data_IF_086474669779
#
_entry.id   IF_086474669779
#
_cell.length_a   1.000
_cell.length_b   1.000
_cell.length_c   1.000
_cell.angle_alpha   90.00
_cell.angle_beta   90.00
_cell.angle_gamma   90.00
#
_symmetry.space_group_name_H-M   'P 1'
#
loop_
_entity.id
_entity.type
_entity.pdbx_description
1 polymer ?
#
# COMPACT_ATOMS: atom_id res chain seq x y z
N UNK A 1 1.49 15.78 -24.37
CA UNK A 1 0.08 16.43 -24.95
C UNK A 1 -0.17 17.49 -23.46
N UNK A 2 0.62 18.71 -23.25
CA UNK A 2 0.59 18.40 -21.45
C UNK A 2 -1.27 18.97 -20.90
N UNK A 3 -1.67 18.69 -21.95
CA UNK A 3 -3.79 18.56 -21.68
C UNK A 3 -3.41 17.57 -21.00
N UNK A 4 -3.05 16.24 -21.58
CA UNK A 4 -3.38 14.89 -21.06
C UNK A 4 -3.21 14.52 -19.66
N UNK A 5 -2.24 15.53 -19.16
CA UNK A 5 -1.32 15.06 -18.22
C UNK A 5 -2.19 16.23 -17.01
N UNK A 6 -2.80 17.67 -17.12
CA UNK A 6 -3.73 18.13 -16.26
C UNK A 6 -5.13 17.28 -16.26
N UNK A 7 -5.35 16.87 -17.27
CA UNK A 7 -6.54 16.22 -16.85
C UNK A 7 -6.37 14.82 -16.62
N UNK A 8 -5.76 13.54 -16.53
CA UNK A 8 -5.51 12.66 -15.68
C UNK A 8 -4.63 13.32 -14.18
N UNK A 9 -4.32 13.91 -14.16
CA UNK A 9 -4.05 14.59 -12.53
C UNK A 9 -5.26 14.27 -11.96
N UNK A 10 -6.12 15.62 -12.63
CA UNK A 10 -7.31 16.09 -11.90
C UNK A 10 -8.36 14.71 -11.59
N UNK A 11 -8.42 13.79 -12.58
CA UNK A 11 -8.82 12.30 -12.67
C UNK A 11 -8.32 11.21 -10.88
N UNK A 12 -7.06 11.86 -11.14
CA UNK A 12 -6.53 11.15 -9.75
C UNK A 12 -7.05 11.43 -8.81
N UNK A 13 -6.76 13.33 -8.36
CA UNK A 13 -7.38 13.92 -7.15
C UNK A 13 -8.66 13.46 -7.18
N UNK A 14 -9.52 13.68 -7.82
CA UNK A 14 -11.14 13.12 -7.86
C UNK A 14 -10.78 11.90 -7.62
N UNK A 15 -10.24 10.53 -7.54
CA UNK A 15 -10.48 9.26 -7.11
C UNK A 15 -9.72 9.76 -5.53
N UNK A 16 -9.18 10.45 -5.29
CA UNK A 16 -8.27 10.17 -3.70
C UNK A 16 -9.31 11.00 -2.94
N UNK A 17 -10.08 12.15 -3.09
CA UNK A 17 -11.11 12.81 -2.88
C UNK A 17 -12.12 11.76 -2.31
N UNK A 18 -12.33 11.21 -3.41
CA UNK A 18 -13.79 10.35 -3.09
C UNK A 18 -13.76 8.53 -2.08
N UNK A 19 -12.13 8.46 -2.39
CA UNK A 19 -11.68 7.11 -1.25
C UNK A 19 -12.12 8.33 0.15
N UNK A 20 -11.89 9.15 0.31
CA UNK A 20 -11.20 9.86 1.60
C UNK A 20 -13.05 10.55 1.93
N UNK A 21 -13.48 10.52 1.38
CA UNK A 21 -14.78 10.67 1.21
C UNK A 21 -15.89 9.67 1.92
N UNK A 22 -15.43 8.01 1.57
CA UNK A 22 -15.77 7.17 1.75
C UNK A 22 -15.10 6.54 2.92
N UNK A 23 -14.39 7.10 3.84
CA UNK A 23 -14.13 6.45 5.31
C UNK A 23 -12.75 5.87 4.49
N UNK A 24 -12.27 5.19 3.60
CA UNK A 24 -11.19 4.52 3.06
C UNK A 24 -10.18 5.39 2.61
N UNK A 25 -9.60 6.05 3.06
CA UNK A 25 -7.98 6.96 2.63
C UNK A 25 -7.39 6.31 2.06
N UNK A 26 -6.91 6.50 0.54
CA UNK A 26 -5.96 5.74 -0.22
C UNK A 26 -4.51 6.98 0.76
N UNK A 27 -3.62 5.15 0.76
CA UNK A 27 -2.48 5.51 1.00
C UNK A 27 -1.69 6.44 0.31
N UNK A 28 -1.01 7.73 0.31
CA UNK A 28 -0.25 8.21 -0.51
C UNK A 28 1.13 7.57 -0.46
N UNK A 29 1.54 6.66 -0.57
CA UNK A 29 2.80 5.96 -0.40
C UNK A 29 3.61 6.34 -1.81
N UNK A 30 5.16 6.59 -1.64
CA UNK A 30 5.76 6.70 -2.41
C UNK A 30 5.67 6.11 -3.85
N UNK A 31 5.43 4.87 -3.98
CA UNK A 31 5.36 4.39 -4.90
C UNK A 31 4.01 3.72 -5.75
N UNK A 32 3.05 4.83 -4.89
CA UNK A 32 1.97 4.86 -5.58
C UNK A 32 1.84 6.29 -6.23
N UNK A 33 2.59 7.45 -6.10
CA UNK A 33 3.17 8.65 -6.27
C UNK A 33 3.48 8.36 -7.67
N UNK A 34 4.61 7.69 -7.39
CA UNK A 34 5.81 7.45 -8.84
C UNK A 34 4.84 6.59 -9.85
N UNK A 35 3.95 5.86 -9.84
CA UNK A 35 2.88 5.15 -11.00
C UNK A 35 1.71 6.38 -11.32
N UNK A 36 1.12 6.60 -10.34
CA UNK A 36 0.70 7.96 -11.17
C UNK A 36 1.08 9.04 -11.89
N UNK A 37 2.68 9.90 -11.55
CA UNK A 37 3.28 10.01 -12.47
C UNK A 37 3.64 10.16 -13.19
N UNK A 38 3.97 8.50 -13.56
CA UNK A 38 4.34 8.00 -15.01
C UNK A 38 2.90 7.51 -16.01
N UNK A 39 1.57 7.40 -15.21
CA UNK A 39 0.48 7.67 -15.70
C UNK A 39 -0.55 8.91 -16.36
N UNK A 40 0.42 9.78 -15.71
CA UNK A 40 -0.48 11.38 -15.83
C UNK A 40 0.07 11.84 -16.86
N UNK A 41 2.18 11.47 -17.38
CA UNK A 41 3.07 11.84 -18.06
C UNK A 41 2.57 10.70 -19.48
N UNK A 42 1.93 9.49 -19.42
CA UNK A 42 1.45 8.96 -20.12
C UNK A 42 2.28 7.95 -21.12
N UNK A 43 3.44 7.83 -19.79
CA UNK A 43 4.62 6.81 -20.25
C UNK A 43 3.57 5.45 -19.86
N UNK A 44 2.59 5.17 -19.30
CA UNK A 44 1.79 4.18 -18.81
C UNK A 44 0.69 4.15 -18.97
N UNK A 45 -0.28 3.34 -19.25
CA UNK A 45 -2.07 3.15 -19.18
C UNK A 45 -2.16 2.92 -17.80
N UNK A 46 -3.63 3.21 -17.90
CA UNK A 46 -4.40 3.12 -16.50
C UNK A 46 -4.38 1.80 -15.88
N UNK A 47 -4.91 0.82 -16.77
CA UNK A 47 -4.67 -0.70 -16.39
C UNK A 47 -3.69 -0.82 -16.05
N UNK A 48 -2.08 -0.33 -16.91
CA UNK A 48 -1.08 -1.00 -16.27
C UNK A 48 -0.77 -0.19 -14.48
N UNK A 49 -1.06 0.63 -14.76
CA UNK A 49 -0.70 1.80 -13.54
C UNK A 49 -1.58 1.03 -12.02
N UNK A 50 -2.82 0.90 -12.57
CA UNK A 50 -3.88 0.02 -11.85
C UNK A 50 -3.07 -1.82 -11.11
N UNK A 51 -2.03 -2.03 -12.20
CA UNK A 51 -1.86 -3.61 -12.01
C UNK A 51 -1.05 -3.70 -11.20
N UNK A 52 0.18 -2.88 -11.82
CA UNK A 52 1.45 -2.34 -10.54
C UNK A 52 0.89 -2.22 -9.14
N UNK A 53 -0.15 -1.20 -9.07
CA UNK A 53 -0.27 -1.15 -7.94
C UNK A 53 -0.72 -1.65 -6.89
N UNK A 54 -1.95 -2.81 -7.44
CA UNK A 54 -2.67 -4.01 -6.75
C UNK A 54 -1.57 -4.99 -6.90
N UNK A 55 0.00 -5.17 -7.08
CA UNK A 55 0.83 -6.21 -7.42
C UNK A 55 1.52 -5.92 -5.96
N UNK A 56 2.06 -4.14 -5.77
CA UNK A 56 2.31 -3.62 -4.68
C UNK A 56 1.62 -3.88 -3.66
N UNK A 57 0.40 -3.78 -3.53
CA UNK A 57 -0.38 -4.03 -2.48
C UNK A 57 -0.33 -5.86 -1.85
N UNK A 58 -0.20 -6.35 -3.06
CA UNK A 58 -0.01 -7.79 -2.51
C UNK A 58 1.05 -8.12 -1.90
N UNK A 59 2.39 -7.35 -2.64
CA UNK A 59 3.65 -8.11 -2.14
C UNK A 59 3.25 -7.30 -0.59
N UNK A 60 3.23 -6.19 -0.34
CA UNK A 60 2.85 -5.22 1.15
C UNK A 60 2.04 -6.46 2.24
N UNK A 61 1.43 -6.87 1.74
CA UNK A 61 0.09 -7.70 2.17
C UNK A 61 0.72 -8.93 2.80
N UNK A 62 1.80 -9.41 1.75
CA UNK A 62 2.46 -11.27 1.69
C UNK A 62 3.42 -10.75 2.79
N UNK A 63 4.12 -9.51 3.02
CA UNK A 63 4.94 -9.29 3.94
C UNK A 63 4.72 -8.83 5.48
N UNK A 64 3.44 -8.25 5.34
CA UNK A 64 2.81 -8.00 6.80
C UNK A 64 2.27 -9.28 7.31
N UNK A 65 1.48 -10.15 6.79
CA UNK A 65 1.41 -11.40 6.83
C UNK A 65 2.59 -12.08 7.58
N UNK A 66 3.91 -12.40 6.72
CA UNK A 66 5.36 -12.81 7.44
C UNK A 66 5.56 -12.54 8.47
N UNK A 67 5.74 -11.14 8.54
CA UNK A 67 6.07 -10.73 10.03
C UNK A 67 5.13 -10.65 11.17
N UNK A 68 3.98 -10.98 10.96
CA UNK A 68 2.92 -11.62 11.87
C UNK A 68 3.27 -12.78 12.25
N UNK A 69 3.40 -13.62 11.47
CA UNK A 69 3.76 -14.81 11.70
C UNK A 69 4.92 -14.72 12.95
N UNK A 70 5.83 -14.32 12.40
CA UNK A 70 7.31 -14.17 12.86
C UNK A 70 6.76 -13.62 14.35
N UNK A 71 6.08 -12.36 14.79
CA UNK A 71 5.55 -11.85 15.96
C UNK A 71 4.92 -12.85 16.64
N UNK A 72 3.74 -13.28 16.44
CA UNK A 72 3.29 -14.42 17.21
C UNK A 72 4.25 -15.63 17.30
N UNK A 73 5.25 -15.96 16.83
CA UNK A 73 5.82 -16.82 16.91
C UNK A 73 6.90 -16.60 18.53
N UNK A 74 7.59 -15.38 17.83
CA UNK A 74 8.23 -14.63 19.10
C UNK A 74 7.50 -14.40 20.28
N UNK A 75 5.99 -13.93 20.50
CA UNK A 75 5.34 -13.74 21.57
C UNK A 75 4.98 -14.92 22.23
N UNK A 76 5.09 -16.39 22.03
CA UNK A 76 5.16 -17.37 22.65
C UNK A 76 6.08 -18.14 22.85
N UNK A 77 7.24 -17.17 23.10
CA UNK A 77 8.62 -17.62 23.60
C UNK A 77 9.45 -17.08 24.42
N UNK A 78 8.94 -16.04 24.83
CA UNK A 78 9.38 -14.71 26.50
C UNK A 78 8.47 -14.97 27.56
N UNK A 79 8.69 -16.52 28.54
CA UNK A 79 9.79 -16.65 29.78
C UNK A 79 8.91 -16.07 30.63
N UNK A 80 9.37 -16.50 32.67
CA UNK A 80 9.74 -17.95 32.66
C UNK A 80 9.37 -17.53 34.29
N UNK A 81 8.73 -18.58 35.15
CA UNK A 81 9.03 -18.57 36.45
C UNK A 81 9.41 -20.26 36.73
N UNK A 82 10.27 -20.48 37.43
CA UNK A 82 10.51 -21.52 37.86
C UNK A 82 9.49 -22.34 39.20
N UNK A 83 9.00 -23.24 39.71
CA UNK A 83 8.68 -23.66 41.14
C UNK A 83 10.17 -24.32 41.55
N UNK A 84 10.71 -23.75 42.54
CA UNK A 84 11.76 -23.61 43.91
C UNK A 84 10.71 -24.33 44.91
N UNK A 85 10.72 -25.87 45.52
CA UNK A 85 10.80 -26.14 46.72
C UNK A 85 11.56 -27.39 46.97
N UNK A 86 12.84 -27.37 47.32
CA UNK A 86 12.94 -27.83 48.93
C UNK A 86 12.54 -29.31 49.15
#
# INVERSE_FOLDING_TARGET
MAVDHEIRKAIAQRAIDRAVARGAPIDQDPAFVALLDEWTYGDIEFKEMRTRYLDLLALQAAERRGRWKSQIGRARSGSPDEPTEK
#
